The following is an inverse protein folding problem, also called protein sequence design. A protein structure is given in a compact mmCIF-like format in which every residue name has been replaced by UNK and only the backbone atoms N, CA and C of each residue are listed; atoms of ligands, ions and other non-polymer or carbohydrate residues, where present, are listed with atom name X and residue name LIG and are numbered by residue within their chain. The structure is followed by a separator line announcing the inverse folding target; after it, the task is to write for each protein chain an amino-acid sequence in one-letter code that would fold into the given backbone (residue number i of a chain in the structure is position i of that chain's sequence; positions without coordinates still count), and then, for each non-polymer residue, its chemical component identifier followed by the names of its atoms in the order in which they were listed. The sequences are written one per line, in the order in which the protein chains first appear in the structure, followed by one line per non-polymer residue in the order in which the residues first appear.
data_IF_159419687780
#
_entry.id   IF_159419687780
#
_cell.length_a   1.000
_cell.length_b   1.000
_cell.length_c   1.000
_cell.angle_alpha   90.00
_cell.angle_beta   90.00
_cell.angle_gamma   90.00
#
_symmetry.space_group_name_H-M   'P 1'
#
loop_
_entity.id
_entity.type
_entity.pdbx_description
1 polymer ?
#
# COMPACT_ATOMS: atom_id res chain seq x y z
N UNK A 1 24.77 14.42 3.32
CA UNK A 1 24.08 13.18 3.77
C UNK A 1 22.64 13.24 3.38
N UNK A 2 22.69 12.52 2.22
CA UNK A 2 21.06 11.89 1.58
C UNK A 2 21.47 10.66 1.30
N UNK A 3 20.58 9.94 2.71
CA UNK A 3 20.17 8.48 2.47
C UNK A 3 19.50 8.18 1.18
N UNK A 4 19.73 7.55 -0.32
CA UNK A 4 19.62 6.60 -1.08
C UNK A 4 18.16 6.46 -1.18
N UNK A 5 17.20 6.63 -1.49
CA UNK A 5 16.41 5.90 -1.91
C UNK A 5 17.07 4.44 -2.66
N UNK A 6 16.59 3.85 -1.68
CA UNK A 6 16.85 2.19 -2.33
C UNK A 6 15.52 1.99 -2.93
N UNK A 7 14.58 2.17 -3.60
CA UNK A 7 14.14 1.18 -4.29
C UNK A 7 14.43 0.04 -4.46
N UNK A 8 14.47 -0.69 -3.67
CA UNK A 8 15.38 -2.23 -4.33
C UNK A 8 14.56 -2.97 -5.23
N UNK A 9 15.33 -2.62 -6.27
CA UNK A 9 15.37 -3.98 -7.34
C UNK A 9 14.61 -5.21 -6.72
N UNK A 10 13.74 -5.96 -7.76
CA UNK A 10 12.74 -6.84 -7.57
C UNK A 10 14.33 -8.30 -8.17
N UNK A 11 14.46 -8.00 -8.06
CA UNK A 11 16.25 -8.99 -7.84
C UNK A 11 17.30 -8.99 -6.64
N UNK A 12 17.49 -8.28 -6.26
CA UNK A 12 17.66 -8.18 -5.05
C UNK A 12 17.14 -8.89 -3.95
N UNK A 13 17.99 -10.00 -3.58
CA UNK A 13 17.81 -10.62 -2.69
C UNK A 13 17.63 -10.24 -1.66
N UNK A 14 16.78 -10.12 -0.51
CA UNK A 14 16.85 -9.47 0.86
C UNK A 14 15.70 -10.07 1.44
N UNK A 15 16.29 -11.20 2.66
CA UNK A 15 15.17 -12.10 3.38
C UNK A 15 14.03 -11.51 2.99
N UNK A 16 13.03 -12.38 2.43
CA UNK A 16 11.57 -12.05 2.25
C UNK A 16 10.83 -12.06 3.79
N UNK A 17 10.07 -11.44 3.76
CA UNK A 17 8.58 -12.18 5.23
C UNK A 17 8.49 -13.41 4.82
N UNK A 18 8.46 -14.30 5.74
CA UNK A 18 7.31 -15.06 5.41
C UNK A 18 5.88 -15.33 4.88
N UNK A 19 5.79 -15.94 4.17
CA UNK A 19 4.62 -16.31 3.06
C UNK A 19 3.69 -15.97 4.46
N UNK A 20 3.60 -16.92 5.59
CA UNK A 20 2.31 -16.83 6.35
C UNK A 20 2.16 -15.37 6.89
N UNK A 21 3.30 -15.13 7.20
CA UNK A 21 2.86 -13.86 7.62
C UNK A 21 2.96 -12.69 6.92
N UNK A 22 2.83 -12.51 5.59
CA UNK A 22 2.10 -11.94 4.69
C UNK A 22 1.43 -12.11 4.50
N UNK A 23 0.67 -13.02 4.77
CA UNK A 23 -1.14 -13.52 4.62
C UNK A 23 -1.81 -13.10 5.37
N UNK A 24 -1.02 -13.40 6.86
CA UNK A 24 -1.87 -12.81 7.98
C UNK A 24 -2.35 -11.48 8.15
N UNK A 25 -1.24 -10.75 7.89
CA UNK A 25 -1.19 -9.35 7.68
C UNK A 25 -2.12 -8.73 6.65
N UNK A 26 -2.16 -9.52 5.51
CA UNK A 26 -3.65 -8.81 4.17
C UNK A 26 -4.23 -9.45 4.75
N UNK A 27 -4.48 -10.59 5.52
CA UNK A 27 -6.26 -10.91 5.70
C UNK A 27 -6.38 -10.17 7.06
N UNK A 28 -5.92 -9.71 7.88
CA UNK A 28 -6.21 -8.44 9.19
C UNK A 28 -6.78 -7.29 8.49
N UNK A 29 -5.83 -6.83 7.59
CA UNK A 29 -6.05 -5.20 6.59
C UNK A 29 -6.94 -5.50 5.84
N UNK A 30 -7.62 -6.28 5.19
CA UNK A 30 -8.12 -6.58 4.04
C UNK A 30 -10.13 -5.68 4.31
N UNK A 31 -10.31 -5.77 5.74
CA UNK A 31 -11.63 -4.90 5.99
C UNK A 31 -11.14 -3.49 5.76
N UNK A 32 -9.87 -2.94 6.41
CA UNK A 32 -9.70 -1.80 6.27
C UNK A 32 -9.41 -1.59 4.82
N UNK A 33 -8.59 -2.22 4.26
CA UNK A 33 -8.60 -1.12 2.78
C UNK A 33 -9.25 -1.63 1.98
N UNK A 34 -10.62 -2.53 2.12
CA UNK A 34 -11.69 -2.34 1.52
C UNK A 34 -12.61 -1.41 1.62
N UNK A 35 -12.59 -0.30 3.58
CA UNK A 35 -13.17 0.55 3.55
C UNK A 35 -12.38 1.75 3.49
N UNK A 36 -11.46 1.88 2.79
CA UNK A 36 -11.06 2.88 1.82
C UNK A 36 -11.28 2.86 0.43
N UNK A 37 -12.07 2.39 0.02
CA UNK A 37 -12.51 2.38 -1.95
C UNK A 37 -14.08 2.39 -1.77
N UNK A 38 -14.94 1.70 -0.52
CA UNK A 38 -16.15 1.74 -0.26
C UNK A 38 -16.88 2.92 -0.41
N UNK A 39 -16.08 4.26 0.34
CA UNK A 39 -17.01 5.30 0.64
C UNK A 39 -16.92 6.72 0.03
N UNK A 40 -17.14 7.30 0.07
CA UNK A 40 -17.25 8.73 -0.38
C UNK A 40 -16.76 9.51 -0.86
N UNK A 41 -16.17 10.34 -1.89
CA UNK A 41 -15.51 11.25 -2.35
C UNK A 41 -14.60 12.08 -0.66
N UNK A 42 -15.64 12.74 -0.20
CA UNK A 42 -15.36 12.90 0.75
C UNK A 42 -14.55 12.35 2.09
N UNK A 43 -15.10 11.47 2.31
CA UNK A 43 -14.60 10.62 3.04
C UNK A 43 -13.30 10.14 2.79
N UNK A 44 -13.04 10.09 1.74
CA UNK A 44 -11.72 9.39 1.24
C UNK A 44 -10.85 10.09 1.64
N UNK A 45 -11.13 11.49 1.38
CA UNK A 45 -9.79 12.35 1.41
C UNK A 45 -9.74 12.77 2.91
N UNK A 46 -10.97 12.23 3.55
CA UNK A 46 -10.26 12.66 5.50
C UNK A 46 -10.02 11.41 5.87
N UNK A 47 -9.97 10.28 5.19
CA UNK A 47 -9.42 8.95 6.08
C UNK A 47 -7.68 8.40 5.12
N UNK A 48 -7.63 9.55 3.75
CA UNK A 48 -6.83 9.31 3.08
C UNK A 48 -5.53 11.01 2.97
N UNK A 49 -5.13 11.12 4.13
CA UNK A 49 -4.90 12.83 4.11
C UNK A 49 -3.71 13.08 3.17
N UNK A 50 -3.32 13.78 2.69
CA UNK A 50 -1.84 14.30 1.73
C UNK A 50 -0.54 13.57 1.94
N UNK A 51 -0.52 12.89 1.41
CA UNK A 51 1.33 12.23 1.78
C UNK A 51 1.68 12.73 0.29
N UNK A 52 3.15 12.10 0.56
CA UNK A 52 4.08 12.44 -0.45
C UNK A 52 4.18 11.78 -1.50
N UNK A 53 4.88 12.27 -2.93
CA UNK A 53 5.22 11.86 -3.84
C UNK A 53 5.52 10.24 -4.32
N UNK A 54 6.42 10.03 -3.48
CA UNK A 54 6.96 8.64 -3.11
C UNK A 54 5.97 7.69 -2.64
N UNK A 55 4.85 7.96 -2.31
CA UNK A 55 4.24 6.73 -1.94
C UNK A 55 3.26 6.65 -3.91
N UNK A 56 2.91 7.38 -4.54
CA UNK A 56 2.43 7.29 -5.85
C UNK A 56 4.09 6.45 -6.42
N UNK A 57 5.04 7.11 -6.66
CA UNK A 57 5.76 6.28 -7.29
C UNK A 57 6.65 5.16 -7.10
N UNK A 58 5.87 4.94 -5.64
CA UNK A 58 6.25 3.51 -5.31
C UNK A 58 5.87 2.30 -6.11
N UNK A 59 4.74 2.66 -7.35
CA UNK A 59 3.83 1.85 -7.21
C UNK A 59 4.31 2.23 -8.77
N UNK A 60 4.52 0.84 -9.96
CA UNK A 60 4.42 1.24 -11.46
C UNK A 60 3.06 1.29 -11.99
N UNK A 61 2.70 2.20 -13.15
CA UNK A 61 1.46 2.41 -13.62
C UNK A 61 0.84 1.30 -14.11
N UNK A 62 1.61 0.14 -14.49
CA UNK A 62 0.65 -1.04 -14.66
C UNK A 62 0.28 -1.69 -13.49
N UNK A 63 0.96 -1.32 -12.26
CA UNK A 63 -0.16 -2.04 -11.06
C UNK A 63 -1.05 -1.82 -10.88
N UNK A 64 -0.88 -0.04 -10.81
CA UNK A 64 -2.42 0.86 -10.38
C UNK A 64 -3.23 0.51 -11.39
N UNK A 65 -3.24 0.02 -12.90
CA UNK A 65 -4.02 -0.38 -13.99
C UNK A 65 -4.66 -1.68 -13.42
N UNK A 66 -4.04 -2.90 -13.07
CA UNK A 66 -4.35 -4.19 -12.76
C UNK A 66 -5.12 -3.85 -11.34
N UNK A 67 -4.54 -3.08 -10.56
CA UNK A 67 -5.28 -2.56 -9.12
C UNK A 67 -7.07 -2.34 -9.43
N UNK A 68 -7.24 -1.13 -10.28
CA UNK A 68 -7.98 -0.84 -11.16
C UNK A 68 -9.08 -1.61 -11.56
N UNK A 69 -8.65 -2.67 -12.34
CA UNK A 69 -9.11 -3.85 -12.49
C UNK A 69 -9.87 -4.72 -11.49
N UNK A 70 -8.75 -5.18 -10.30
CA UNK A 70 -9.57 -6.13 -9.65
C UNK A 70 -10.25 -5.28 -8.61
N UNK A 71 -10.57 -3.77 -8.36
CA UNK A 71 -11.21 -3.10 -7.41
C UNK A 71 -12.11 -2.28 -8.37
N UNK A 72 -13.16 -2.53 -8.91
CA UNK A 72 -14.23 -1.71 -9.32
C UNK A 72 -14.74 -0.29 -8.35
N UNK A 73 -15.14 -1.08 -6.93
CA UNK A 73 -15.06 0.36 -5.97
C UNK A 73 -13.88 1.68 -6.32
N UNK A 74 -12.47 1.18 -6.40
CA UNK A 74 -11.42 2.16 -6.38
C UNK A 74 -11.74 3.11 -7.45
N UNK A 75 -11.75 1.98 -8.76
CA UNK A 75 -12.07 2.62 -9.94
C UNK A 75 -13.08 4.13 -10.56
N UNK A 76 -14.34 3.46 -10.04
CA UNK A 76 -15.15 4.87 -9.47
C UNK A 76 -15.22 5.72 -8.44
N UNK A 77 -14.67 5.18 -7.29
CA UNK A 77 -13.76 6.45 -6.61
C UNK A 77 -12.55 7.60 -7.14
N UNK A 78 -11.98 6.85 -8.07
CA UNK A 78 -10.62 7.68 -8.91
C UNK A 78 -11.43 8.52 -9.82
N UNK A 79 -12.78 7.66 -10.27
CA UNK A 79 -12.82 9.29 -11.72
C UNK A 79 -14.03 9.90 -10.85
N UNK A 80 -14.72 9.50 -9.97
CA UNK A 80 -15.56 10.39 -8.71
C UNK A 80 -14.57 11.76 -8.36
N UNK A 81 -13.21 11.82 -8.13
CA UNK A 81 -12.16 12.64 -7.85
C UNK A 81 -10.83 13.22 -8.58
N UNK A 82 -10.81 12.40 -9.56
CA UNK A 82 -9.22 12.34 -10.61
C UNK A 82 -10.57 12.74 -12.08
N UNK A 83 -9.75 14.23 -12.74
CA UNK A 83 -9.45 15.63 -12.45
C UNK A 83 -9.93 16.54 -11.23
N UNK A 84 -11.38 16.10 -11.58
CA UNK A 84 -12.30 16.97 -10.63
C UNK A 84 -12.37 17.61 -9.37
N UNK A 85 -11.23 16.50 -8.05
CA UNK A 85 -11.23 17.43 -7.09
C UNK A 85 -9.62 17.41 -6.50
N UNK A 86 -8.72 16.03 -7.26
CA UNK A 86 -7.72 16.47 -7.39
C UNK A 86 -6.42 15.89 -8.55
N UNK A 87 -5.27 16.37 -8.33
CA UNK A 87 -4.54 15.55 -9.70
C UNK A 87 -4.57 13.95 -9.18
N UNK A 88 -4.23 12.82 -10.47
CA UNK A 88 -4.00 11.63 -10.37
C UNK A 88 -2.67 11.28 -9.29
N UNK A 89 -1.83 12.24 -9.45
CA UNK A 89 -0.54 11.75 -8.83
C UNK A 89 -0.74 11.98 -7.10
N UNK A 90 -1.54 12.97 -7.18
CA UNK A 90 -2.24 13.14 -5.32
C UNK A 90 -3.11 12.10 -5.05
N UNK A 91 -3.94 11.45 -5.99
CA UNK A 91 -4.63 10.30 -5.39
C UNK A 91 -3.97 9.09 -5.44
N UNK A 92 -3.03 8.86 -5.95
CA UNK A 92 -2.27 7.93 -5.67
C UNK A 92 -1.75 7.63 -4.37
N UNK A 93 -0.83 9.06 -4.25
CA UNK A 93 -0.16 9.18 -3.04
C UNK A 93 -0.55 8.22 -1.80
N UNK A 94 -1.92 9.64 -2.20
CA UNK A 94 -2.94 9.31 -0.36
C UNK A 94 -2.90 7.72 -0.27
N UNK A 95 -3.65 7.27 -1.40
CA UNK A 95 -3.87 5.93 -1.64
C UNK A 95 -3.35 5.46 -1.12
N UNK A 96 -1.75 5.16 -1.80
CA UNK A 96 -0.91 3.93 -1.41
C UNK A 96 -0.24 4.55 0.15
N UNK A 97 -0.22 5.77 0.32
CA UNK A 97 -0.06 6.47 1.54
C UNK A 97 -0.60 5.74 2.74
N UNK A 98 -2.35 5.59 2.39
CA UNK A 98 -2.96 5.21 3.54
C UNK A 98 -3.24 3.74 3.74
N UNK A 99 -2.72 2.80 2.23
CA UNK A 99 -2.65 1.55 2.38
C UNK A 99 -1.31 1.26 3.29
N UNK A 100 -0.06 1.52 3.05
CA UNK A 100 1.01 1.06 3.31
C UNK A 100 1.35 1.62 5.10
N UNK A 101 0.51 2.76 5.46
CA UNK A 101 -0.10 2.64 6.76
C UNK A 101 -0.28 2.01 7.82
N UNK A 102 -2.02 1.46 6.81
CA UNK A 102 -2.71 -0.03 7.66
C UNK A 102 -1.82 -0.91 7.85
N UNK A 103 -0.98 -1.05 6.54
CA UNK A 103 -0.26 -2.59 6.81
C UNK A 103 0.78 -2.35 7.64
N UNK A 104 1.68 -1.54 7.84
CA UNK A 104 2.70 -1.07 8.78
C UNK A 104 2.14 -1.29 9.99
N UNK A 105 1.14 -0.78 10.56
CA UNK A 105 0.65 -0.74 11.69
C UNK A 105 0.02 -2.15 12.06
N UNK A 106 -0.57 -2.85 11.29
CA UNK A 106 -0.62 -4.31 11.25
C UNK A 106 0.83 -5.17 11.15
N UNK A 107 1.67 -5.12 10.33
CA UNK A 107 3.37 -4.86 10.52
C UNK A 107 3.45 -5.34 12.00
N UNK A 108 3.34 -4.12 12.39
CA UNK A 108 3.83 -3.74 14.05
C UNK A 108 3.12 -4.68 15.12
N UNK A 109 1.90 -4.58 14.93
CA UNK A 109 1.26 -5.52 15.89
C UNK A 109 1.46 -7.10 15.93
N UNK A 110 1.61 -7.67 14.27
CA UNK A 110 2.24 -8.61 14.53
C UNK A 110 3.38 -9.58 15.13
N UNK A 111 4.06 -7.89 14.72
CA UNK A 111 5.63 -8.05 15.37
C UNK A 111 5.83 -8.09 17.05
N UNK A 112 4.95 -7.03 17.65
CA UNK A 112 4.80 -6.87 19.04
C UNK A 112 4.09 -8.63 19.44
N UNK A 113 3.14 -9.20 19.00
CA UNK A 113 2.34 -10.77 19.85
C UNK A 113 3.19 -11.27 19.56
N UNK A 114 4.87 -11.37 18.72
CA UNK A 114 5.48 -12.33 19.07
C UNK A 114 5.26 -13.44 17.61
N UNK A 115 4.79 -12.91 16.87
CA UNK A 115 5.34 -13.64 15.01
C UNK A 115 6.18 -13.84 15.16
N UNK A 116 6.97 -14.87 14.64
CA UNK A 116 8.22 -15.12 14.18
C UNK A 116 8.88 -14.17 13.02
N UNK A 117 8.77 -13.22 13.04
CA UNK A 117 9.57 -11.94 11.69
C UNK A 117 11.18 -11.81 12.62
N UNK A 118 11.82 -12.04 11.62
CA UNK A 118 13.51 -12.36 11.71
C UNK A 118 13.66 -10.62 11.50
N UNK A 119 14.82 -10.16 12.49
CA UNK A 119 15.18 -8.85 13.09
C UNK A 119 15.54 -8.26 11.23
N UNK A 120 16.12 -9.38 10.51
CA UNK A 120 16.50 -8.98 8.68
C UNK A 120 15.11 -8.81 8.24
N UNK A 121 13.96 -8.97 7.99
CA UNK A 121 12.99 -8.79 7.21
C UNK A 121 12.48 -7.60 6.98
N UNK A 122 12.85 -6.24 7.62
CA UNK A 122 12.60 -5.31 7.64
C UNK A 122 12.93 -4.82 6.29
N UNK A 123 13.92 -5.27 5.61
CA UNK A 123 14.14 -3.86 4.41
C UNK A 123 13.46 -3.90 3.05
N UNK A 124 12.55 -5.12 2.85
CA UNK A 124 11.80 -5.37 1.83
C UNK A 124 10.51 -5.59 1.89
N UNK A 125 9.82 -5.26 2.90
CA UNK A 125 8.48 -5.63 3.33
C UNK A 125 7.13 -5.22 2.52
N UNK A 126 7.30 -3.79 2.14
CA UNK A 126 6.67 -2.97 1.21
C UNK A 126 6.70 -3.79 -0.22
N UNK A 127 7.37 -4.05 -0.71
CA UNK A 127 7.66 -4.71 -2.07
C UNK A 127 7.14 -6.05 -1.81
N UNK A 128 7.78 -6.61 -0.85
CA UNK A 128 6.60 -8.23 -0.67
C UNK A 128 5.21 -8.16 -0.59
N UNK A 129 4.52 -7.56 0.18
CA UNK A 129 2.75 -6.80 0.21
C UNK A 129 2.41 -6.21 -1.20
N UNK A 130 3.71 -5.17 -1.52
CA UNK A 130 2.84 -5.16 -2.93
C UNK A 130 2.56 -5.88 -4.08
N UNK A 131 3.73 -7.07 -4.07
CA UNK A 131 3.67 -7.80 -5.33
C UNK A 131 2.37 -9.13 -4.84
N UNK A 132 1.73 -8.82 -3.28
CA UNK A 132 0.85 -9.93 -3.17
C UNK A 132 -0.63 -9.13 -3.25
N UNK A 133 -0.52 -8.01 -3.32
CA UNK A 133 -2.07 -7.25 -3.34
C UNK A 133 -2.08 -6.89 -4.84
N UNK A 134 -1.16 -7.25 -5.95
CA UNK A 134 -1.57 -7.00 -7.32
C UNK A 134 -1.46 -8.29 -7.78
N UNK A 135 -1.15 -9.56 -7.46
CA UNK A 135 -1.13 -10.59 -7.66
C UNK A 135 -3.07 -11.22 -7.93
#
# INVERSE_FOLDING_TARGET
AFTRLQLNDPEVYGEELEDEVVLRVLAATEPALRGLVEVESQEFLDLCPPAGPEFAAAVPASWAESLLEQQPPLRSLRLRLVPAKIAEEAFWARYFGAVFQILEDQLADELRNGAAVSERGKSNWRASLMKFLVQ
#
